data_IF_363009497400
#
_entry.id   IF_363009497400
#
_cell.length_a   1.000
_cell.length_b   1.000
_cell.length_c   1.000
_cell.angle_alpha   90.00
_cell.angle_beta   90.00
_cell.angle_gamma   90.00
#
_symmetry.space_group_name_H-M   'P 1'
#
loop_
_entity.id
_entity.type
_entity.pdbx_description
1 polymer ?
#
# COMPACT_ATOMS: atom_id res chain seq x y z
N UNK A 1 -20.22 -6.47 -21.88
CA UNK A 1 -19.77 -6.19 -21.62
C UNK A 1 -19.38 -6.09 -21.01
N UNK A 2 -19.63 -6.01 -20.46
CA UNK A 2 -19.16 -5.49 -19.23
C UNK A 2 -18.76 -4.99 -19.32
N UNK A 3 -18.92 -4.98 -19.16
CA UNK A 3 -18.13 -4.20 -18.51
C UNK A 3 -17.81 -4.07 -17.37
N UNK A 4 -17.97 -3.94 -16.69
CA UNK A 4 -17.76 -3.65 -15.31
C UNK A 4 -16.60 -4.51 -15.01
N UNK A 5 -15.40 -3.99 -15.50
CA UNK A 5 -14.57 -4.45 -14.97
C UNK A 5 -14.14 -4.03 -13.72
N UNK A 6 -13.46 -4.87 -13.16
CA UNK A 6 -13.74 -4.38 -11.50
C UNK A 6 -12.36 -3.76 -11.12
N UNK A 7 -12.25 -2.50 -10.89
CA UNK A 7 -11.52 -1.40 -11.13
C UNK A 7 -10.89 -1.79 -10.28
N UNK A 8 -9.43 -1.11 -10.17
CA UNK A 8 -8.69 -1.31 -8.82
C UNK A 8 -8.73 -0.36 -7.63
N UNK A 9 -8.73 -0.96 -6.22
CA UNK A 9 -9.12 -0.14 -5.01
C UNK A 9 -8.45 0.77 -5.43
N UNK A 10 -7.15 0.70 -5.65
CA UNK A 10 -5.43 1.54 -5.59
C UNK A 10 -5.99 3.10 -6.29
N UNK A 11 -7.12 3.24 -6.83
CA UNK A 11 -7.67 4.38 -7.56
C UNK A 11 -6.78 4.42 -8.80
N UNK A 12 -6.40 3.69 -9.31
CA UNK A 12 -5.61 4.15 -11.01
C UNK A 12 -6.41 4.53 -11.97
N UNK A 13 -7.73 3.91 -11.75
CA UNK A 13 -8.38 4.01 -13.02
C UNK A 13 -8.31 2.77 -14.17
N UNK A 14 -7.61 1.56 -13.62
CA UNK A 14 -7.20 0.67 -14.54
C UNK A 14 -7.97 -0.78 -14.28
N UNK A 15 -8.02 -1.80 -14.17
CA UNK A 15 -8.64 -3.17 -13.94
C UNK A 15 -7.96 -3.62 -12.76
N UNK A 16 -8.46 -4.00 -11.81
CA UNK A 16 -7.42 -4.92 -10.48
C UNK A 16 -6.51 -5.97 -11.58
N UNK A 17 -7.13 -6.96 -12.27
CA UNK A 17 -6.18 -7.66 -12.73
C UNK A 17 -5.11 -7.57 -14.03
N UNK A 18 -5.63 -5.95 -14.12
CA UNK A 18 -4.13 -5.43 -14.79
C UNK A 18 -3.46 -4.09 -13.92
N UNK A 19 -4.16 -3.99 -12.35
CA UNK A 19 -2.89 -3.20 -12.17
C UNK A 19 -2.07 -3.88 -11.24
N UNK A 20 -2.78 -3.90 -9.47
CA UNK A 20 -2.25 -4.46 -8.50
C UNK A 20 -2.42 -5.66 -8.31
N UNK A 21 -3.20 -6.45 -8.60
CA UNK A 21 -2.91 -8.18 -9.12
C UNK A 21 -1.84 -9.00 -9.39
N UNK A 22 -0.82 -8.88 -10.66
CA UNK A 22 0.21 -8.84 -11.01
C UNK A 22 1.05 -8.82 -9.95
N UNK A 23 1.25 -7.72 -9.14
CA UNK A 23 1.98 -7.44 -8.21
C UNK A 23 2.20 -8.13 -7.38
N UNK A 24 0.92 -8.42 -6.78
CA UNK A 24 0.65 -8.84 -5.43
C UNK A 24 0.96 -10.52 -5.56
N UNK A 25 0.80 -10.96 -6.67
CA UNK A 25 0.41 -12.63 -7.09
C UNK A 25 1.76 -12.82 -7.50
N UNK A 26 2.87 -11.60 -7.41
CA UNK A 26 4.45 -12.26 -7.80
C UNK A 26 4.47 -12.22 -9.42
N UNK A 27 3.83 -12.14 -10.27
CA UNK A 27 3.75 -12.72 -11.63
C UNK A 27 4.86 -11.30 -11.84
N UNK A 28 4.90 -9.85 -11.82
CA UNK A 28 5.01 -8.61 -12.19
C UNK A 28 6.17 -8.30 -10.85
N UNK A 29 7.27 -7.77 -11.01
CA UNK A 29 7.48 -6.58 -10.05
C UNK A 29 6.93 -5.24 -9.78
N UNK A 30 6.98 -4.81 -8.91
CA UNK A 30 6.45 -3.31 -8.95
C UNK A 30 7.79 -2.61 -9.24
N UNK A 31 7.58 -1.94 -10.52
CA UNK A 31 8.50 -1.00 -11.17
C UNK A 31 9.10 0.15 -10.62
N UNK A 32 8.00 0.86 -9.74
CA UNK A 32 8.17 2.08 -8.74
C UNK A 32 8.40 1.82 -7.24
N UNK A 33 8.03 2.84 -6.66
CA UNK A 33 7.80 3.12 -5.43
C UNK A 33 5.90 3.01 -5.21
N UNK A 34 5.95 4.25 -6.20
CA UNK A 34 4.00 4.24 -6.27
C UNK A 34 3.70 3.12 -6.75
N UNK A 35 4.17 2.15 -7.52
CA UNK A 35 3.44 1.00 -8.00
C UNK A 35 3.39 0.14 -6.47
N UNK A 36 4.23 -0.01 -5.22
CA UNK A 36 4.46 -0.80 -4.48
C UNK A 36 3.56 -0.01 -3.72
N UNK A 37 3.52 1.14 -3.46
CA UNK A 37 2.25 1.49 -2.21
C UNK A 37 1.03 1.41 -2.79
N UNK A 38 0.62 1.63 -4.07
CA UNK A 38 -0.90 1.58 -4.91
C UNK A 38 -0.94 -0.05 -4.45
N UNK A 39 -0.09 -1.47 -4.60
CA UNK A 39 -0.30 -2.63 -4.48
C UNK A 39 -0.48 -3.15 -2.86
N UNK A 40 0.59 -2.17 -1.88
CA UNK A 40 0.20 -2.31 -0.66
C UNK A 40 -0.83 -1.94 -0.09
N UNK A 41 -1.81 -0.70 -0.40
CA UNK A 41 -3.18 -0.55 0.06
C UNK A 41 -4.36 -1.06 -0.72
N UNK A 42 -3.83 -1.80 -1.73
CA UNK A 42 -5.29 -2.58 -2.54
C UNK A 42 -4.77 -4.10 -1.58
N UNK A 43 -4.03 -4.60 -1.13
CA UNK A 43 -3.42 -5.60 0.21
C UNK A 43 -4.58 -5.74 1.09
N UNK A 44 -3.98 -4.13 2.16
CA UNK A 44 -5.58 -3.80 2.79
C UNK A 44 -6.89 -4.40 2.36
N UNK A 45 -7.10 -3.56 1.59
CA UNK A 45 -8.61 -4.01 0.90
C UNK A 45 -8.74 -5.41 0.25
N UNK A 46 -7.85 -6.01 0.40
CA UNK A 46 -8.06 -7.59 -0.12
C UNK A 46 -7.13 -8.47 0.50
N UNK A 47 -7.41 -7.73 1.87
CA UNK A 47 -6.92 -8.69 2.81
C UNK A 47 -5.60 -9.82 2.24
N UNK A 48 -4.38 -9.36 2.12
CA UNK A 48 -3.79 -10.11 1.39
C UNK A 48 -2.22 -10.09 1.99
N UNK A 49 -2.21 -10.15 2.97
CA UNK A 49 -1.18 -9.81 4.68
C UNK A 49 -0.31 -10.47 4.64
N UNK A 50 -0.30 -11.36 3.73
CA UNK A 50 1.35 -11.68 3.07
C UNK A 50 2.46 -10.76 2.59
N UNK A 51 1.36 -10.18 1.34
CA UNK A 51 1.87 -9.15 0.72
C UNK A 51 2.90 -7.90 1.23
N UNK A 52 1.71 -7.76 2.50
CA UNK A 52 1.82 -6.71 3.36
C UNK A 52 3.17 -6.90 4.09
N UNK A 53 3.76 -7.83 4.68
CA UNK A 53 4.36 -8.49 5.47
C UNK A 53 5.29 -8.27 4.69
N UNK A 54 5.61 -9.14 3.76
CA UNK A 54 6.79 -9.76 3.10
C UNK A 54 7.50 -8.33 2.02
N UNK A 55 6.92 -7.16 1.97
CA UNK A 55 6.79 -5.88 1.18
C UNK A 55 7.69 -5.08 2.80
N UNK A 56 8.12 -5.23 3.60
CA UNK A 56 8.06 -4.47 4.77
C UNK A 56 9.63 -4.80 4.61
N UNK A 57 10.33 -4.07 4.54
CA UNK A 57 12.05 -4.17 5.38
C UNK A 57 12.37 -4.44 6.45
N UNK A 58 12.80 -5.48 6.65
CA UNK A 58 13.46 -5.85 8.20
C UNK A 58 12.08 -6.70 8.48
N UNK A 59 11.44 -7.54 7.81
CA UNK A 59 10.16 -7.96 8.63
C UNK A 59 10.47 -8.73 9.40
N UNK A 60 11.51 -9.70 9.47
CA UNK A 60 11.45 -10.98 10.61
C UNK A 60 11.27 -10.33 11.80
N UNK A 61 11.93 -9.48 12.47
CA UNK A 61 11.72 -8.74 13.40
C UNK A 61 10.54 -8.75 14.14
N UNK A 62 9.59 -7.94 13.37
CA UNK A 62 8.71 -7.84 14.32
C UNK A 62 7.17 -8.37 13.48
N UNK A 63 7.95 -9.05 12.68
CA UNK A 63 6.82 -9.74 11.63
C UNK A 63 5.72 -10.02 12.59
N UNK A 64 5.78 -11.14 13.74
CA UNK A 64 4.80 -11.55 14.17
C UNK A 64 3.89 -10.46 14.72
N UNK A 65 4.36 -9.52 15.45
CA UNK A 65 3.34 -8.50 16.35
C UNK A 65 2.71 -7.68 15.10
N UNK A 66 3.70 -7.25 14.51
CA UNK A 66 2.54 -6.48 13.04
C UNK A 66 2.33 -7.43 12.28
N UNK A 67 1.83 -8.49 12.26
CA UNK A 67 1.28 -9.18 11.49
C UNK A 67 -0.60 -9.35 11.98
N UNK A 68 -0.67 -9.21 13.41
CA UNK A 68 -1.12 -9.19 13.57
C UNK A 68 -2.68 -8.01 13.75
N UNK A 69 -2.02 -6.77 14.28
CA UNK A 69 -1.94 -5.46 13.94
C UNK A 69 -2.10 -5.21 12.72
N UNK A 70 -1.70 -5.88 11.29
CA UNK A 70 -1.90 -5.40 10.26
C UNK A 70 -3.47 -6.12 9.70
N UNK A 71 -3.42 -7.54 9.94
CA UNK A 71 -4.90 -8.28 9.99
C UNK A 71 -5.68 -7.51 10.56
N UNK A 72 -5.66 -7.03 11.87
CA UNK A 72 -6.84 -6.41 12.45
C UNK A 72 -7.16 -5.01 11.81
N UNK A 73 -6.54 -4.16 11.32
CA UNK A 73 -6.53 -3.24 10.62
C UNK A 73 -6.98 -3.27 9.16
N UNK A 74 -6.80 -4.24 7.90
CA UNK A 74 -7.24 -4.98 7.06
C UNK A 74 -8.89 -5.39 7.20
N UNK A 75 -8.65 -6.31 8.32
CA UNK A 75 -10.27 -6.58 7.87
C UNK A 75 -11.41 -5.89 8.86
N UNK A 76 -10.72 -5.10 9.70
CA UNK A 76 -11.67 -4.52 10.53
C UNK A 76 -11.95 -3.07 9.99
N UNK A 77 -11.54 -2.50 8.89
CA UNK A 77 -12.14 -1.32 8.27
C UNK A 77 -12.40 -1.46 7.04
N UNK A 78 -13.51 -0.66 6.54
CA UNK A 78 -14.19 -0.30 5.53
C UNK A 78 -12.72 0.93 4.79
N UNK A 79 -12.79 0.25 3.66
CA UNK A 79 -11.24 1.16 3.24
C UNK A 79 -12.11 1.89 1.72
N UNK A 80 -12.31 3.30 1.34
CA UNK A 80 -12.99 4.26 1.00
C UNK A 80 -12.08 4.83 -0.31
N UNK A 81 -10.98 4.55 -0.22
CA UNK A 81 -9.82 5.02 -1.54
C UNK A 81 -8.38 5.31 -0.66
N UNK A 82 -7.54 5.48 -1.90
CA UNK A 82 -6.42 5.94 -1.76
C UNK A 82 -6.05 7.28 -2.65
N UNK A 83 -5.30 8.16 -2.26
CA UNK A 83 -4.96 9.38 -2.99
C UNK A 83 -3.32 9.38 -2.81
N UNK A 84 -2.89 9.02 -3.92
CA UNK A 84 -1.01 9.92 -3.65
C UNK A 84 -0.86 11.30 -3.89
N UNK A 85 -0.61 11.58 -2.85
CA UNK A 85 -0.11 13.37 -2.82
C UNK A 85 1.12 13.86 -3.73
N UNK A 86 2.42 13.04 -3.29
CA UNK A 86 3.18 13.49 -3.97
C UNK A 86 3.93 12.52 -4.12
N UNK A 87 5.06 12.21 -5.27
CA UNK A 87 6.47 11.09 -4.98
C UNK A 87 7.33 11.89 -5.34
N UNK A 88 8.49 11.76 -4.78
CA UNK A 88 9.96 11.77 -4.78
C UNK A 88 10.84 10.58 -5.04
N UNK A 89 11.39 10.81 -6.38
CA UNK A 89 12.32 9.72 -6.88
C UNK A 89 11.86 8.43 -6.76
N UNK A 90 12.15 7.16 -6.54
CA UNK A 90 11.54 6.37 -6.62
C UNK A 90 11.17 5.76 -8.21
N UNK A 91 11.39 6.02 -9.32
CA UNK A 91 11.15 5.65 -10.45
C UNK A 91 12.13 4.25 -10.63
N UNK A 92 12.12 3.61 -11.93
CA UNK A 92 12.84 2.69 -12.40
C UNK A 92 14.11 2.59 -11.97
N UNK A 93 14.87 3.65 -12.30
CA UNK A 93 16.33 4.03 -11.78
C UNK A 93 16.52 4.08 -11.00
N UNK A 94 16.04 4.29 -9.69
CA UNK A 94 15.91 4.94 -8.44
C UNK A 94 16.44 4.14 -7.65
N UNK A 95 17.14 3.90 -6.60
CA UNK A 95 17.05 2.90 -5.66
C UNK A 95 16.28 3.55 -3.95
N UNK A 96 15.69 4.50 -4.12
CA UNK A 96 15.16 4.76 -2.99
C UNK A 96 14.33 5.91 -3.50
N UNK A 97 12.90 5.73 -2.86
CA UNK A 97 12.03 7.38 -3.07
C UNK A 97 10.63 7.34 -1.88
N UNK A 98 10.12 8.35 -1.96
CA UNK A 98 8.95 8.94 -1.12
C UNK A 98 7.70 8.82 -1.53
N UNK A 99 6.58 8.22 -0.64
CA UNK A 99 5.42 8.48 -1.51
C UNK A 99 4.53 8.89 -0.03
N UNK A 100 4.10 10.02 -0.55
CA UNK A 100 3.25 10.63 0.43
C UNK A 100 1.61 10.71 -0.24
N UNK A 101 0.84 10.35 0.52
CA UNK A 101 -0.52 9.17 0.54
C UNK A 101 -1.80 9.28 1.53
N UNK A 102 -2.62 9.06 1.22
CA UNK A 102 -3.93 9.42 2.26
C UNK A 102 -4.77 8.52 1.64
N UNK A 103 -4.92 7.25 2.77
CA UNK A 103 -5.83 6.45 2.73
C UNK A 103 -7.06 6.78 3.77
N UNK A 104 -8.30 6.39 2.48
CA UNK A 104 -9.62 6.76 3.90
C UNK A 104 -10.14 5.56 3.94
N UNK A 105 -10.66 5.64 5.45
CA UNK A 105 -11.40 4.00 5.69
C UNK A 105 -12.16 4.82 6.76
N UNK A 106 -12.84 3.53 7.36
CA UNK A 106 -14.08 3.66 8.52
C UNK A 106 -13.56 2.35 9.15
N UNK A 107 -13.70 2.30 10.87
CA UNK A 107 -13.26 1.50 11.50
C UNK A 107 -14.17 1.98 12.49
N UNK A 108 -15.20 1.00 13.22
CA UNK A 108 -15.58 0.86 14.17
C UNK A 108 -16.40 2.41 14.38
N UNK A 109 -17.21 2.60 12.70
CA UNK A 109 -17.86 3.40 12.54
C UNK A 109 -17.56 4.99 12.86
N UNK A 110 -15.81 4.99 12.84
CA UNK A 110 -15.52 6.74 12.45
C UNK A 110 -14.85 6.30 11.05
N UNK A 111 -14.92 7.55 10.74
CA UNK A 111 -14.74 7.55 9.38
C UNK A 111 -13.21 8.29 9.65
N UNK A 112 -12.26 8.06 8.86
CA UNK A 112 -10.77 8.76 9.38
C UNK A 112 -9.81 8.29 7.89
N UNK A 113 -8.72 9.59 8.29
CA UNK A 113 -7.65 9.75 7.24
C UNK A 113 -6.46 8.43 7.78
N UNK A 114 -5.61 7.95 7.12
CA UNK A 114 -4.33 7.61 7.42
C UNK A 114 -3.29 8.35 6.40
N UNK A 115 -2.63 9.77 6.75
CA UNK A 115 -1.89 10.25 6.09
C UNK A 115 -0.42 10.34 6.31
N UNK A 116 0.54 9.55 5.49
CA UNK A 116 1.58 9.28 6.06
C UNK A 116 2.44 10.08 4.53
N UNK A 117 3.79 9.99 5.32
CA UNK A 117 5.00 10.14 3.86
C UNK A 117 5.59 8.66 4.37
N UNK A 118 5.59 7.85 3.00
CA UNK A 118 6.33 6.45 3.24
C UNK A 118 7.45 6.80 2.41
N UNK A 119 8.92 5.76 3.10
CA UNK A 119 10.24 5.68 2.19
C UNK A 119 9.66 4.44 2.07
N UNK A 120 10.65 4.44 0.94
CA UNK A 120 10.72 2.98 0.14
C UNK A 120 12.18 2.77 -0.11
N UNK A 121 12.66 1.58 -0.51
CA UNK A 121 13.89 1.66 -0.87
C UNK A 121 14.26 -0.07 -1.89
N UNK A 122 14.78 0.29 -2.28
CA UNK A 122 15.37 -1.31 -3.42
C UNK A 122 16.29 -1.98 -2.97
N UNK A 123 15.76 -3.71 -2.21
CA UNK A 123 16.56 -4.84 -1.63
C UNK A 123 16.62 -5.57 -2.83
N UNK A 124 17.79 -6.01 -3.12
CA UNK A 124 18.20 -7.04 -4.07
C UNK A 124 17.22 -6.93 -5.34
N UNK A 125 17.04 -5.71 -6.08
CA UNK A 125 15.78 -5.28 -7.16
C UNK A 125 14.56 -5.37 -6.42
N UNK A 126 14.03 -5.14 -5.37
CA UNK A 126 12.70 -5.51 -5.03
C UNK A 126 12.85 -3.96 -4.46
N UNK A 127 11.72 -3.30 -4.64
CA UNK A 127 11.06 -2.51 -3.78
C UNK A 127 10.11 -2.90 -2.78
N UNK A 128 10.99 -2.34 -1.36
CA UNK A 128 10.69 -2.41 -0.34
C UNK A 128 10.05 -1.01 0.94
N UNK A 129 8.77 -1.14 1.57
CA UNK A 129 8.94 0.18 2.10
C UNK A 129 9.42 -0.24 3.73
N UNK A 130 10.25 0.91 3.86
CA UNK A 130 10.75 0.87 4.80
C UNK A 130 10.39 1.65 6.12
N UNK A 131 10.00 2.75 5.97
CA UNK A 131 9.39 3.60 7.28
C UNK A 131 8.43 4.96 6.96
N UNK A 132 7.78 4.96 7.58
CA UNK A 132 6.68 5.90 7.25
C UNK A 132 6.64 6.67 8.29
N UNK A 133 6.29 8.32 8.34
CA UNK A 133 5.97 9.15 9.01
C UNK A 133 4.72 9.65 8.83
N UNK A 134 3.65 9.91 9.98
CA UNK A 134 2.85 10.38 10.05
C UNK A 134 2.48 11.85 9.78
N UNK A 135 1.31 11.94 9.02
CA UNK A 135 1.56 13.39 8.83
C UNK A 135 0.21 14.00 9.30
N UNK A 136 -0.75 13.08 9.60
CA UNK A 136 -1.91 13.19 10.34
C UNK A 136 -2.30 13.69 11.62
N UNK A 137 -2.81 15.08 11.83
CA UNK A 137 -2.91 15.09 12.66
C UNK A 137 -3.81 14.83 13.79
N UNK A 138 -4.77 14.15 13.19
CA UNK A 138 -5.77 14.38 13.34
C UNK A 138 -6.15 15.32 14.25
N UNK A 139 -6.06 15.51 15.57
CA UNK A 139 -6.66 15.74 15.81
C UNK A 139 -7.12 15.94 16.77
N UNK A 140 -7.36 16.25 17.04
CA UNK A 140 -7.88 15.92 17.13
C UNK A 140 -8.32 16.30 17.65
#
# INVERSE_FOLDING_TARGET
MSETKDLCPCGSGKAYAECCEPIIKGTTKAPTAESLMRARYTSYVKQEIDFIINTCEDSDEVAEIDRKATEDWSKNSTWHGLQILRTEKGTESDEEGIVEFEATYTRKQIRDVHHELAYFKKVNGDWMYSVGQLKTTTVV
#
